data_IF_823251461271
#
_entry.id   IF_823251461271
#
_cell.length_a   1.000
_cell.length_b   1.000
_cell.length_c   1.000
_cell.angle_alpha   90.00
_cell.angle_beta   90.00
_cell.angle_gamma   90.00
#
_symmetry.space_group_name_H-M   'P 1'
#
loop_
_entity.id
_entity.type
_entity.pdbx_description
1 polymer ?
#
# COMPACT_ATOMS: atom_id res chain seq x y z
N UNK A 1 2.34 11.08 -6.85
CA UNK A 1 2.44 11.86 -5.59
C UNK A 1 2.99 13.03 -5.40
N UNK A 2 3.73 13.43 -6.20
CA UNK A 2 4.15 15.35 -6.02
C UNK A 2 3.03 16.08 -6.70
N UNK A 3 2.18 15.75 -7.57
CA UNK A 3 0.75 16.22 -8.17
C UNK A 3 -0.11 16.33 -6.76
N UNK A 4 -0.33 15.32 -6.38
CA UNK A 4 -1.44 14.98 -4.70
C UNK A 4 -0.97 15.42 -4.18
N UNK A 5 0.36 15.15 -3.70
CA UNK A 5 1.18 15.48 -1.91
C UNK A 5 1.88 16.25 -1.60
N UNK A 6 2.66 16.66 -3.02
CA UNK A 6 3.44 17.91 -3.52
C UNK A 6 3.77 19.13 -2.17
N UNK A 7 2.60 19.50 -1.55
CA UNK A 7 2.62 20.66 -0.27
C UNK A 7 2.77 19.75 0.80
N UNK A 8 2.72 18.73 1.56
CA UNK A 8 3.11 17.65 2.93
C UNK A 8 4.42 17.96 2.69
N UNK A 9 4.79 18.15 3.76
CA UNK A 9 6.14 17.75 4.26
C UNK A 9 6.76 16.46 3.75
N UNK A 10 8.32 15.97 3.30
CA UNK A 10 8.15 14.47 3.41
C UNK A 10 7.20 13.67 2.35
N UNK A 11 6.54 14.22 1.62
CA UNK A 11 5.61 13.18 0.85
C UNK A 11 6.40 12.46 -0.11
N UNK A 12 7.58 12.49 -0.61
CA UNK A 12 8.47 11.84 -0.95
C UNK A 12 8.59 10.59 -0.50
N UNK A 13 8.15 10.42 0.83
CA UNK A 13 8.91 8.89 1.48
C UNK A 13 7.41 8.44 1.97
N UNK A 14 5.86 9.02 1.06
CA UNK A 14 5.15 8.53 1.70
C UNK A 14 4.77 6.75 0.41
N UNK A 15 5.28 6.36 -0.39
CA UNK A 15 5.36 5.23 -0.91
C UNK A 15 6.57 4.52 -0.37
N UNK A 16 8.25 4.86 0.40
CA UNK A 16 8.62 4.04 1.23
C UNK A 16 7.57 3.61 2.81
N UNK A 17 7.13 4.39 3.10
CA UNK A 17 6.13 4.05 4.54
C UNK A 17 4.81 3.04 3.65
N UNK A 18 4.16 3.32 2.49
CA UNK A 18 3.63 1.70 2.57
C UNK A 18 3.72 0.67 2.75
N UNK A 19 5.14 0.59 1.58
CA UNK A 19 5.83 -0.43 1.66
C UNK A 19 6.48 -0.89 2.75
N UNK A 20 6.60 0.07 3.73
CA UNK A 20 7.58 -0.57 4.96
C UNK A 20 6.21 -1.23 6.09
N UNK A 21 4.57 -0.46 6.05
CA UNK A 21 3.59 -0.65 6.38
C UNK A 21 3.29 -2.36 5.95
N UNK A 22 3.36 -2.49 4.63
CA UNK A 22 3.13 -3.77 4.18
C UNK A 22 4.25 -4.94 4.68
N UNK A 23 5.30 -4.79 4.59
CA UNK A 23 6.67 -5.67 5.19
C UNK A 23 6.22 -6.02 6.94
N UNK A 24 5.28 -5.01 7.58
CA UNK A 24 4.93 -5.36 8.86
C UNK A 24 3.71 -6.17 8.70
N UNK A 25 3.08 -5.98 8.49
CA UNK A 25 1.13 -6.42 8.26
C UNK A 25 1.48 -7.99 7.48
N UNK A 26 2.07 -7.85 6.72
CA UNK A 26 2.10 -9.44 5.57
C UNK A 26 3.61 -9.95 6.33
N UNK A 27 3.61 -11.21 6.71
CA UNK A 27 4.93 -11.80 6.95
C UNK A 27 5.63 -12.29 5.95
N UNK A 28 5.06 -12.82 5.08
CA UNK A 28 5.67 -13.41 3.62
C UNK A 28 5.39 -12.38 2.00
N UNK A 29 5.13 -10.92 2.63
CA UNK A 29 4.78 -10.32 1.63
C UNK A 29 6.74 -10.33 0.48
N UNK A 30 5.50 -10.61 -0.78
CA UNK A 30 6.68 -11.17 -1.82
C UNK A 30 7.35 -9.86 -2.60
N UNK A 31 5.86 -8.73 -1.84
CA UNK A 31 6.13 -7.61 -3.31
C UNK A 31 4.98 -7.35 -3.77
N UNK A 32 5.54 -6.65 -5.16
CA UNK A 32 3.83 -6.42 -5.99
C UNK A 32 4.08 -5.21 -6.78
N UNK A 33 3.74 -5.15 -8.36
CA UNK A 33 3.31 -4.14 -9.25
C UNK A 33 2.26 -3.38 -8.19
N UNK A 34 2.55 -2.12 -7.57
CA UNK A 34 1.50 -0.75 -7.13
C UNK A 34 1.27 0.12 -8.06
N UNK A 35 0.05 -0.20 -8.13
CA UNK A 35 -0.59 0.94 -9.34
C UNK A 35 -1.13 2.11 -8.48
N UNK A 36 -1.20 3.14 -9.11
CA UNK A 36 -1.87 4.63 -8.64
C UNK A 36 -3.00 4.96 -8.54
N UNK A 37 -3.68 5.05 -7.94
CA UNK A 37 -5.63 5.47 -8.34
C UNK A 37 -5.86 7.19 -7.46
N UNK A 38 -6.30 7.78 -8.61
CA UNK A 38 -7.01 8.95 -8.11
C UNK A 38 -8.82 8.57 -7.64
N UNK A 39 -9.27 8.92 -6.55
CA UNK A 39 -11.03 9.05 -6.20
C UNK A 39 -11.24 10.49 -6.88
N UNK A 40 -12.66 10.06 -7.34
CA UNK A 40 -13.53 11.09 -7.89
C UNK A 40 -13.16 12.50 -6.75
N UNK A 41 -12.95 12.62 -5.53
CA UNK A 41 -13.48 13.03 -4.14
C UNK A 41 -11.85 14.01 -4.04
N UNK A 42 -10.84 13.89 -5.46
CA UNK A 42 -9.71 14.39 -5.21
C UNK A 42 -8.83 13.98 -4.19
N UNK A 43 -9.19 12.57 -3.84
CA UNK A 43 -8.15 11.85 -2.79
C UNK A 43 -7.34 10.78 -3.61
N UNK A 44 -5.86 10.49 -3.55
CA UNK A 44 -5.83 8.85 -4.00
C UNK A 44 -4.64 8.14 -3.00
N UNK A 45 -4.57 7.15 -4.07
CA UNK A 45 -4.08 5.95 -3.04
C UNK A 45 -3.08 5.32 -4.18
N UNK A 46 -2.25 3.93 -3.57
CA UNK A 46 -1.62 3.09 -4.23
C UNK A 46 -2.34 1.43 -3.94
N UNK A 47 -2.63 0.71 -4.83
CA UNK A 47 -3.22 -0.60 -4.73
C UNK A 47 -2.07 -1.79 -5.45
N UNK A 48 -1.76 -2.98 -5.04
CA UNK A 48 -1.11 -4.10 -5.91
C UNK A 48 -2.11 -4.44 -6.73
N UNK A 49 -1.46 -4.73 -8.03
CA UNK A 49 -2.28 -4.92 -8.79
C UNK A 49 -2.64 -6.17 -9.26
N UNK A 50 -3.75 -6.68 -9.61
CA UNK A 50 -4.36 -7.85 -9.61
C UNK A 50 -3.85 -8.66 -10.49
N UNK A 51 -2.41 -9.47 -10.30
CA UNK A 51 -1.99 -10.10 -10.87
C UNK A 51 -2.92 -11.20 -11.28
N UNK A 52 -3.59 -11.92 -12.62
CA UNK A 52 -4.64 -12.18 -13.24
C UNK A 52 -4.47 -13.90 -12.89
N UNK A 53 -3.32 -14.25 -12.37
CA UNK A 53 -2.64 -15.56 -12.12
C UNK A 53 -2.40 -15.64 -10.74
N UNK A 54 -1.58 -14.89 -10.25
CA UNK A 54 -1.14 -14.85 -8.26
C UNK A 54 -2.17 -15.13 -7.11
N UNK A 55 -3.15 -16.00 -7.86
CA UNK A 55 -4.41 -15.81 -6.78
C UNK A 55 -4.41 -16.07 -5.58
N UNK A 56 -3.37 -16.25 -4.71
CA UNK A 56 -3.06 -16.04 -3.32
C UNK A 56 -3.26 -15.24 -2.22
N UNK A 57 -4.59 -15.00 -1.55
CA UNK A 57 -4.75 -13.80 -0.99
C UNK A 57 -3.76 -13.39 0.10
N UNK A 58 -2.98 -12.39 0.17
CA UNK A 58 -2.32 -12.04 1.73
C UNK A 58 -2.70 -11.98 3.00
N UNK A 59 -1.99 -13.05 3.39
CA UNK A 59 -2.17 -13.41 5.07
C UNK A 59 -1.95 -12.00 5.30
N UNK A 60 -2.50 -10.68 6.57
CA UNK A 60 -2.57 -9.49 6.88
C UNK A 60 -2.36 -10.06 8.51
N UNK A 61 -1.32 -9.82 9.26
CA UNK A 61 -1.35 -9.43 10.69
C UNK A 61 -1.18 -8.16 11.42
N UNK A 62 -1.99 -7.37 11.91
CA UNK A 62 -2.17 -5.78 12.66
C UNK A 62 -1.29 -6.53 14.21
N UNK A 63 -0.34 -6.15 14.69
CA UNK A 63 0.40 -6.58 16.19
C UNK A 63 0.35 -5.09 16.97
N UNK A 64 -0.27 -4.30 16.30
CA UNK A 64 -0.88 -3.35 16.91
C UNK A 64 -2.44 -3.39 17.71
N UNK A 65 -2.93 -4.13 17.00
CA UNK A 65 -4.97 -4.17 17.76
C UNK A 65 -4.97 -6.02 17.77
N UNK A 66 -3.99 -7.03 17.40
CA UNK A 66 -3.98 -8.12 17.20
C UNK A 66 -5.01 -8.70 16.13
N UNK A 67 -5.52 -8.11 15.40
CA UNK A 67 -6.81 -8.60 14.13
C UNK A 67 -5.71 -9.00 12.95
N UNK A 68 -5.81 -10.02 12.26
CA UNK A 68 -5.84 -10.81 11.24
C UNK A 68 -6.72 -10.97 10.08
N UNK A 69 -6.50 -11.17 8.82
CA UNK A 69 -7.28 -11.00 7.61
C UNK A 69 -6.40 -11.87 6.55
#
# INVERSE_FOLDING_TARGET
WSQHFGTIPQWITLEPHIFGWMGRLCANYPGGFWRFYTLSNGGAFIAPEADGDQNEPWTLFNSLNGNGA
#
